data_IF_827091620804
#
_entry.id   IF_827091620804
#
_cell.length_a   1.000
_cell.length_b   1.000
_cell.length_c   1.000
_cell.angle_alpha   90.00
_cell.angle_beta   90.00
_cell.angle_gamma   90.00
#
_symmetry.space_group_name_H-M   'P 1'
#
loop_
_entity.id
_entity.type
_entity.pdbx_description
1 polymer ?
#
# COMPACT_ATOMS: atom_id res chain seq x y z
N UNK A 1 -11.90 0.80 -13.69
CA UNK A 1 -12.48 2.36 -12.95
C UNK A 1 -11.51 2.73 -12.47
N UNK A 2 -10.80 3.91 -12.29
CA UNK A 2 -9.32 4.42 -12.19
C UNK A 2 -9.42 5.02 -10.38
N UNK A 3 -10.15 5.63 -10.79
CA UNK A 3 -10.73 6.84 -9.42
C UNK A 3 -12.14 7.32 -9.17
N UNK A 4 -12.41 7.62 -8.15
CA UNK A 4 -13.65 8.44 -7.75
C UNK A 4 -13.54 9.76 -7.41
N UNK A 5 -14.68 10.51 -7.33
CA UNK A 5 -14.44 11.98 -7.80
C UNK A 5 -15.18 12.14 -6.56
N UNK A 6 -15.09 13.39 -6.05
CA UNK A 6 -15.45 14.32 -4.55
C UNK A 6 -16.30 15.47 -5.36
N UNK A 7 -17.50 15.84 -5.10
CA UNK A 7 -18.56 17.07 -5.38
C UNK A 7 -17.39 18.23 -5.52
N UNK A 8 -17.43 19.36 -6.37
CA UNK A 8 -16.45 20.47 -6.65
C UNK A 8 -15.03 20.18 -7.04
N UNK A 9 -14.75 18.85 -7.14
CA UNK A 9 -13.55 18.76 -7.82
C UNK A 9 -13.22 18.67 -9.15
N UNK A 10 -11.60 18.90 -9.69
CA UNK A 10 -11.61 19.64 -11.23
C UNK A 10 -10.73 18.30 -11.36
N UNK A 11 -10.90 17.22 -12.24
CA UNK A 11 -10.14 15.94 -11.98
C UNK A 11 -10.10 15.22 -13.55
N UNK A 12 -9.17 15.00 -13.88
CA UNK A 12 -9.31 13.97 -15.11
C UNK A 12 -8.62 13.02 -15.05
N UNK A 13 -10.00 12.38 -15.93
CA UNK A 13 -10.24 10.93 -15.96
C UNK A 13 -9.38 9.85 -17.35
N UNK A 14 -8.28 9.18 -17.67
CA UNK A 14 -7.95 8.51 -18.63
C UNK A 14 -8.76 7.71 -19.11
N UNK A 15 -9.49 7.47 -19.95
CA UNK A 15 -9.97 6.67 -20.76
C UNK A 15 -9.30 5.63 -21.81
N UNK A 16 -9.47 4.56 -21.81
CA UNK A 16 -8.44 3.50 -22.67
C UNK A 16 -9.23 3.41 -23.82
N UNK A 17 -8.84 3.87 -24.91
CA UNK A 17 -9.59 3.17 -26.08
C UNK A 17 -8.76 2.32 -26.65
N UNK A 18 -9.27 1.20 -27.33
CA UNK A 18 -8.83 -0.33 -28.10
C UNK A 18 -9.28 -0.10 -29.24
N UNK A 19 -8.45 -0.14 -30.73
CA UNK A 19 -8.92 -0.21 -32.10
C UNK A 19 -8.44 -1.96 -32.25
N UNK A 20 -10.05 -2.99 -31.71
CA UNK A 20 -9.49 -4.38 -32.16
C UNK A 20 -9.61 -4.87 -33.32
N UNK A 21 -10.22 -3.74 -34.27
CA UNK A 21 -10.38 -4.35 -35.95
C UNK A 21 -8.72 -4.45 -36.51
N UNK A 22 -9.37 -5.31 -37.60
CA UNK A 22 -8.00 -5.23 -38.73
C UNK A 22 -7.92 -4.31 -39.56
N UNK A 23 -8.64 -2.94 -39.25
CA UNK A 23 -8.71 -1.92 -39.91
C UNK A 23 -8.17 -0.63 -39.46
N UNK A 24 -7.55 0.36 -39.87
CA UNK A 24 -7.64 1.68 -39.67
C UNK A 24 -8.78 2.59 -38.88
N UNK A 25 -9.03 3.10 -37.90
CA UNK A 25 -10.20 3.49 -37.50
C UNK A 25 -9.85 5.48 -36.83
N UNK A 26 -10.88 5.41 -38.07
CA UNK A 26 -10.51 7.25 -37.65
C UNK A 26 -12.11 7.61 -37.61
N UNK A 27 -12.31 8.65 -36.51
CA UNK A 27 -13.51 9.26 -35.92
C UNK A 27 -13.78 9.92 -35.36
N UNK A 28 -14.98 10.22 -34.40
CA UNK A 28 -14.90 11.14 -32.83
C UNK A 28 -15.94 10.10 -31.98
N UNK A 29 -14.72 10.19 -30.96
CA UNK A 29 -15.14 9.66 -29.39
C UNK A 29 -16.10 10.96 -28.37
N UNK A 30 -16.91 10.98 -28.72
CA UNK A 30 -18.07 12.03 -27.74
C UNK A 30 -18.86 11.28 -25.95
N UNK A 31 -18.50 12.35 -25.55
CA UNK A 31 -19.06 11.84 -23.93
C UNK A 31 -20.46 12.77 -23.87
N UNK A 32 -21.44 11.86 -23.44
CA UNK A 32 -22.64 12.19 -23.79
C UNK A 32 -23.21 11.99 -22.23
N UNK A 33 -24.50 13.23 -22.29
CA UNK A 33 -25.40 13.21 -20.83
C UNK A 33 -25.42 12.89 -19.38
N UNK A 34 -24.69 13.86 -18.72
CA UNK A 34 -24.34 13.83 -17.37
C UNK A 34 -24.64 14.86 -16.84
N UNK A 35 -25.99 14.96 -16.63
CA UNK A 35 -26.35 16.26 -15.24
C UNK A 35 -24.86 16.33 -14.36
N UNK A 36 -24.94 17.42 -14.02
CA UNK A 36 -23.52 17.79 -12.65
C UNK A 36 -21.91 17.67 -13.24
N UNK A 37 -21.94 17.73 -14.46
CA UNK A 37 -20.22 17.45 -15.05
C UNK A 37 -20.22 18.75 -15.71
N UNK A 38 -19.46 19.37 -15.31
CA UNK A 38 -18.63 20.40 -16.75
C UNK A 38 -17.30 19.67 -16.95
N UNK A 39 -17.53 19.57 -18.11
CA UNK A 39 -16.55 18.97 -19.47
C UNK A 39 -15.75 20.02 -19.95
N UNK A 40 -14.09 20.15 -20.09
CA UNK A 40 -13.69 20.89 -20.80
C UNK A 40 -13.53 20.28 -22.04
N UNK A 41 -13.87 19.30 -22.64
CA UNK A 41 -13.89 18.81 -24.30
C UNK A 41 -15.05 17.46 -23.89
N UNK A 42 -16.04 17.32 -24.90
CA UNK A 42 -16.95 16.03 -24.94
C UNK A 42 -16.79 15.32 -26.26
N UNK A 43 -15.77 16.07 -27.05
CA UNK A 43 -15.41 15.27 -28.21
C UNK A 43 -14.07 15.26 -28.50
N UNK A 44 -13.42 13.92 -28.69
CA UNK A 44 -12.29 14.01 -28.56
C UNK A 44 -12.24 12.97 -30.22
N UNK A 45 -10.76 13.83 -31.09
CA UNK A 45 -10.57 13.38 -32.83
C UNK A 45 -9.93 12.14 -32.49
N UNK A 46 -10.33 10.84 -32.78
CA UNK A 46 -9.20 9.10 -32.88
C UNK A 46 -9.07 8.99 -34.18
N UNK A 47 -7.88 8.54 -33.98
CA UNK A 47 -7.00 8.12 -35.14
C UNK A 47 -6.45 6.48 -34.43
N UNK A 48 -6.61 5.89 -34.55
CA UNK A 48 -6.26 4.76 -34.17
C UNK A 48 -5.76 3.11 -35.25
N UNK A 49 -4.60 2.10 -35.67
CA UNK A 49 -4.35 2.00 -36.53
C UNK A 49 -4.63 0.66 -35.25
N UNK A 50 -4.76 -0.38 -36.30
CA UNK A 50 -5.10 -2.26 -36.46
C UNK A 50 -4.25 -2.00 -34.40
N UNK A 51 -5.02 -2.79 -33.87
CA UNK A 51 -4.07 -3.08 -32.57
C UNK A 51 -3.94 -1.94 -32.02
N UNK A 52 -3.48 -1.10 -32.37
CA UNK A 52 -3.23 0.45 -31.44
C UNK A 52 -4.08 0.25 -30.10
N UNK A 53 -3.46 1.03 -28.97
CA UNK A 53 -4.36 1.51 -27.57
C UNK A 53 -3.93 2.82 -27.45
N UNK A 54 -4.78 3.83 -26.99
CA UNK A 54 -4.27 5.56 -26.94
C UNK A 54 -5.29 5.77 -25.43
N UNK A 55 -4.39 6.32 -24.78
CA UNK A 55 -5.32 6.78 -23.47
C UNK A 55 -5.40 8.35 -23.39
N UNK A 56 -7.04 8.71 -23.44
CA UNK A 56 -7.36 9.94 -23.47
C UNK A 56 -7.81 10.96 -22.53
N UNK A 57 -6.85 11.71 -22.18
CA UNK A 57 -7.36 12.69 -21.12
C UNK A 57 -8.55 12.84 -20.61
N UNK A 58 -9.64 13.11 -19.73
CA UNK A 58 -10.88 13.63 -19.95
C UNK A 58 -10.94 14.36 -18.85
N UNK A 59 -10.39 15.95 -18.77
CA UNK A 59 -11.04 16.92 -17.65
C UNK A 59 -12.19 17.28 -17.81
N UNK A 60 -12.37 16.90 -16.31
CA UNK A 60 -14.16 17.36 -15.89
C UNK A 60 -13.84 18.05 -14.71
N UNK A 61 -15.36 18.81 -14.08
CA UNK A 61 -15.70 19.48 -12.74
C UNK A 61 -16.92 18.80 -12.20
N UNK A 62 -17.10 18.32 -11.16
CA UNK A 62 -17.88 17.75 -10.51
C UNK A 62 -19.26 18.81 -10.45
N UNK A 63 -20.03 18.99 -10.04
CA UNK A 63 -21.08 20.15 -9.33
C UNK A 63 -20.73 20.17 -8.02
N UNK A 64 -20.36 21.08 -7.24
CA UNK A 64 -20.66 21.05 -5.73
C UNK A 64 -21.92 20.37 -5.37
N UNK A 65 -23.18 20.39 -5.87
CA UNK A 65 -24.88 20.39 -5.64
C UNK A 65 -24.86 18.96 -6.10
N UNK A 66 -24.27 17.89 -6.17
CA UNK A 66 -24.54 16.49 -6.54
C UNK A 66 -25.22 16.30 -5.35
N UNK A 67 -26.52 15.94 -5.48
CA UNK A 67 -27.07 15.31 -3.86
C UNK A 67 -27.18 13.59 -3.83
N UNK A 68 -27.01 12.29 -3.10
CA UNK A 68 -26.88 10.99 -2.78
C UNK A 68 -26.48 10.51 -4.01
N UNK A 69 -25.86 9.39 -3.28
CA UNK A 69 -25.52 7.85 -4.01
C UNK A 69 -25.57 7.75 -5.72
N UNK A 70 -25.07 8.77 -6.42
CA UNK A 70 -24.80 8.55 -8.10
C UNK A 70 -23.60 7.93 -8.04
N UNK A 71 -23.16 6.67 -9.25
CA UNK A 71 -22.06 6.85 -9.52
C UNK A 71 -22.27 7.92 -10.50
N UNK A 72 -21.50 8.85 -11.19
CA UNK A 72 -21.89 9.27 -12.31
C UNK A 72 -21.23 8.21 -13.73
N UNK A 73 -22.66 8.66 -14.43
CA UNK A 73 -22.12 7.69 -15.93
C UNK A 73 -21.70 8.82 -16.42
N UNK A 74 -20.47 8.18 -16.96
CA UNK A 74 -20.27 8.73 -18.26
C UNK A 74 -20.65 8.04 -19.62
N UNK A 75 -21.21 8.25 -20.40
CA UNK A 75 -21.89 7.72 -21.97
C UNK A 75 -20.79 8.05 -22.82
N UNK A 76 -20.40 6.86 -23.40
CA UNK A 76 -19.06 7.06 -24.53
C UNK A 76 -19.42 6.64 -25.50
N UNK A 77 -19.74 7.76 -26.92
CA UNK A 77 -20.22 7.60 -28.11
C UNK A 77 -18.95 7.30 -28.68
N UNK A 78 -18.45 6.12 -29.90
CA UNK A 78 -17.45 6.56 -30.86
C UNK A 78 -18.28 6.23 -32.28
N UNK A 79 -18.32 7.27 -32.81
CA UNK A 79 -18.49 7.92 -33.98
C UNK A 79 -17.63 7.56 -34.91
N UNK A 80 -17.24 6.34 -35.90
CA UNK A 80 -16.68 5.93 -37.45
C UNK A 80 -16.80 6.90 -38.64
N UNK A 81 -15.57 7.47 -38.41
CA UNK A 81 -16.15 8.44 -40.31
C UNK A 81 -16.01 7.68 -41.46
N UNK A 82 -16.71 7.42 -42.01
CA UNK A 82 -16.56 6.73 -43.10
C UNK A 82 -17.37 7.32 -44.22
N UNK A 83 -16.34 7.84 -44.99
CA UNK A 83 -17.21 8.53 -46.84
C UNK A 83 -18.03 9.74 -46.64
N UNK A 84 -17.17 10.67 -45.32
CA UNK A 84 -18.02 11.57 -44.95
C UNK A 84 -19.50 11.47 -44.02
N UNK A 85 -19.81 10.42 -43.99
CA UNK A 85 -20.73 10.52 -42.98
C UNK A 85 -20.36 9.88 -41.23
N UNK A 86 -20.92 10.25 -40.42
CA UNK A 86 -20.52 9.46 -39.26
C UNK A 86 -21.48 8.40 -38.66
N UNK A 87 -21.04 7.38 -38.27
CA UNK A 87 -21.89 6.44 -38.00
C UNK A 87 -21.24 5.66 -36.44
N UNK A 88 -21.78 5.98 -35.63
CA UNK A 88 -22.07 5.05 -34.48
C UNK A 88 -21.80 4.16 -34.39
N UNK A 89 -20.45 3.25 -34.19
CA UNK A 89 -20.06 1.88 -34.25
C UNK A 89 -20.00 1.45 -33.15
N UNK A 90 -19.55 1.67 -31.78
CA UNK A 90 -19.69 1.69 -30.22
C UNK A 90 -20.34 2.31 -29.19
N UNK A 91 -20.81 1.85 -27.97
CA UNK A 91 -21.70 2.36 -27.12
C UNK A 91 -20.99 1.98 -25.80
N UNK A 92 -20.57 2.41 -24.74
CA UNK A 92 -19.90 2.30 -23.26
C UNK A 92 -20.57 3.34 -22.17
N UNK A 93 -20.96 2.54 -21.62
CA UNK A 93 -21.08 3.58 -19.83
C UNK A 93 -19.80 2.74 -18.97
N UNK A 94 -19.37 4.01 -18.39
CA UNK A 94 -18.62 4.14 -17.61
C UNK A 94 -19.27 4.85 -16.46
N UNK A 95 -19.24 4.11 -14.79
CA UNK A 95 -19.80 4.20 -13.69
C UNK A 95 -18.49 4.72 -12.75
N UNK A 96 -18.47 6.02 -12.54
CA UNK A 96 -17.75 6.70 -12.08
C UNK A 96 -17.77 7.02 -10.04
N UNK A 97 -17.31 6.05 -9.37
CA UNK A 97 -18.16 6.30 -7.95
C UNK A 97 -17.88 7.75 -7.44
N UNK A 98 -18.90 8.55 -7.06
CA UNK A 98 -18.94 9.67 -6.58
C UNK A 98 -18.46 9.55 -4.78
N UNK A 99 -17.68 10.00 -4.68
CA UNK A 99 -17.63 10.07 -3.18
C UNK A 99 -18.08 11.72 -2.21
N UNK A 100 -19.46 11.36 -1.82
CA UNK A 100 -20.44 12.33 -1.08
C UNK A 100 -19.68 12.59 0.30
N UNK A 101 -18.74 14.01 -0.34
CA UNK A 101 -18.05 14.49 1.04
C UNK A 101 -19.14 16.26 0.12
N UNK A 102 -20.40 15.90 2.05
CA UNK A 102 -20.83 17.67 2.19
C UNK A 102 -19.51 18.60 2.10
N UNK A 103 -19.67 19.56 1.36
CA UNK A 103 -18.91 20.71 1.31
C UNK A 103 -18.87 21.07 3.01
N UNK A 104 -18.07 20.76 3.67
CA UNK A 104 -18.24 21.88 5.14
C UNK A 104 -18.35 20.45 5.99
N UNK A 105 -18.45 19.21 5.47
CA UNK A 105 -18.78 18.29 6.71
C UNK A 105 -19.22 16.60 6.30
N UNK A 106 -18.06 16.33 6.43
CA UNK A 106 -17.61 14.62 7.28
C UNK A 106 -18.56 13.39 6.14
N UNK A 107 -17.14 13.36 4.91
CA UNK A 107 -16.86 11.97 4.93
C UNK A 107 -16.16 11.77 3.22
N UNK A 108 -14.82 11.69 3.64
CA UNK A 108 -14.11 11.36 2.26
C UNK A 108 -13.53 10.52 2.86
N UNK A 109 -14.73 9.23 2.93
CA UNK A 109 -14.24 8.31 2.70
C UNK A 109 -15.27 7.25 2.60
N UNK A 110 -15.19 6.52 1.23
CA UNK A 110 -16.58 5.77 0.91
C UNK A 110 -16.41 4.30 0.73
N UNK A 111 -17.37 3.75 0.80
CA UNK A 111 -17.40 1.72 0.84
C UNK A 111 -18.53 1.65 -0.61
N UNK A 112 -18.40 0.82 -1.57
CA UNK A 112 -19.41 0.25 -2.54
C UNK A 112 -18.96 -1.20 -2.62
N UNK A 113 -19.72 -1.59 -3.67
CA UNK A 113 -19.75 -2.64 -4.45
C UNK A 113 -19.90 -2.71 -5.55
N UNK A 114 -18.68 -3.17 -6.18
CA UNK A 114 -19.16 -3.36 -8.14
C UNK A 114 -18.75 -4.56 -8.04
N UNK A 115 -20.51 -4.40 -9.38
CA UNK A 115 -20.98 -5.81 -9.69
C UNK A 115 -21.30 -6.90 -8.84
N UNK A 116 -21.27 -7.24 -7.70
CA UNK A 116 -21.45 -8.01 -6.68
C UNK A 116 -20.00 -9.00 -6.63
N UNK A 117 -18.84 -8.73 -7.85
CA UNK A 117 -17.64 -8.86 -7.32
C UNK A 117 -16.70 -8.27 -7.03
N UNK A 118 -16.86 -7.36 -6.31
CA UNK A 118 -15.63 -6.36 -5.63
C UNK A 118 -16.59 -5.38 -4.38
N UNK A 119 -15.69 -5.42 -3.36
CA UNK A 119 -15.68 -3.99 -2.60
C UNK A 119 -14.77 -3.31 -2.99
N UNK A 120 -15.29 -2.02 -2.64
CA UNK A 120 -14.23 -0.73 -2.65
C UNK A 120 -14.09 0.00 -1.33
N UNK A 121 -13.25 0.26 -0.88
CA UNK A 121 -13.50 1.00 0.56
C UNK A 121 -11.85 2.17 -0.23
N UNK A 122 -12.52 3.31 0.11
CA UNK A 122 -11.55 4.30 -0.24
C UNK A 122 -11.67 5.66 0.65
N UNK A 123 -10.77 6.33 0.81
CA UNK A 123 -10.36 7.30 1.29
C UNK A 123 -9.79 8.59 0.08
N UNK A 124 -8.60 10.10 1.23
CA UNK A 124 -8.59 10.83 -0.11
C UNK A 124 -7.04 10.29 -0.39
N UNK A 125 -6.22 9.82 0.42
CA UNK A 125 -5.17 8.99 -0.56
C UNK A 125 -4.96 7.68 -0.76
N UNK A 126 -6.06 6.57 -0.47
CA UNK A 126 -6.13 5.51 -0.66
C UNK A 126 -7.01 4.71 -1.02
N UNK A 127 -6.98 3.94 -1.90
CA UNK A 127 -8.06 2.73 -2.13
C UNK A 127 -7.59 1.26 -2.46
N UNK A 128 -8.59 0.79 -1.20
CA UNK A 128 -8.84 -0.56 -1.24
C UNK A 128 -9.32 -1.76 -2.26
N UNK A 129 -8.78 -2.71 -3.38
CA UNK A 129 -9.99 -3.49 -3.86
C UNK A 129 -9.75 -4.62 -3.06
N UNK A 130 -11.27 -5.51 -2.38
CA UNK A 130 -11.42 -6.46 -1.86
C UNK A 130 -12.63 -7.48 -3.28
N UNK A 131 -12.09 -8.71 -3.24
CA UNK A 131 -12.45 -9.95 -3.81
C UNK A 131 -13.86 -10.27 -2.93
N UNK A 132 -14.99 -10.35 -3.85
CA UNK A 132 -15.83 -11.48 -3.18
C UNK A 132 -16.48 -12.49 -3.32
N UNK A 133 -15.59 -12.70 -4.39
CA UNK A 133 -15.29 -14.34 -4.71
C UNK A 133 -14.47 -15.29 -3.36
N UNK A 134 -14.62 -16.20 -3.49
CA UNK A 134 -13.37 -17.13 -2.40
C UNK A 134 -12.36 -17.14 -3.46
N UNK A 135 -10.93 -16.55 -2.36
CA UNK A 135 -11.02 -16.59 -1.38
C UNK A 135 -10.98 -15.13 -0.99
N UNK A 136 -11.82 -14.71 0.06
CA UNK A 136 -12.29 -13.43 0.59
C UNK A 136 -11.23 -12.65 1.05
N UNK A 137 -10.09 -11.74 -0.14
CA UNK A 137 -8.92 -11.04 0.43
C UNK A 137 -8.85 -9.83 0.31
N UNK A 138 -7.96 -8.82 0.36
CA UNK A 138 -7.63 -7.32 0.01
C UNK A 138 -6.96 -8.08 -1.41
N UNK A 139 -7.70 -7.48 -2.67
CA UNK A 139 -6.65 -8.15 -3.82
C UNK A 139 -5.93 -6.89 -3.93
N UNK A 140 -5.85 -5.62 -4.27
CA UNK A 140 -5.18 -4.22 -4.26
C UNK A 140 -5.41 -3.13 -3.38
N UNK A 141 -4.04 -2.61 -3.24
CA UNK A 141 -4.35 -1.45 -2.67
C UNK A 141 -3.56 -0.56 -3.23
N UNK A 142 -4.26 0.72 -3.49
CA UNK A 142 -3.67 2.05 -4.05
C UNK A 142 -3.06 2.99 -3.93
N UNK A 143 -2.54 3.74 -4.12
CA UNK A 143 -2.27 5.35 -3.33
C UNK A 143 -2.60 6.05 -4.84
N UNK A 144 -3.63 7.08 -4.45
CA UNK A 144 -4.61 8.02 -5.22
C UNK A 144 -3.29 9.26 -5.34
N UNK A 145 -2.56 9.30 -5.12
CA UNK A 145 -1.28 10.65 -5.04
C UNK A 145 -0.69 9.87 -6.15
N UNK A 146 -0.01 8.69 -6.03
CA UNK A 146 0.66 8.35 -7.26
C UNK A 146 0.42 7.81 -7.83
N UNK A 147 -1.31 7.51 -8.05
CA UNK A 147 -1.77 6.35 -9.07
C UNK A 147 -1.12 4.82 -9.13
N UNK A 148 -0.21 4.48 -8.02
CA UNK A 148 0.53 3.43 -7.78
C UNK A 148 -0.50 2.22 -7.02
N UNK A 149 -0.17 0.82 -6.98
CA UNK A 149 -0.55 0.10 -7.71
C UNK A 149 0.25 -1.17 -6.68
N UNK A 150 -0.70 -1.39 -5.53
CA UNK A 150 0.14 -2.88 -5.30
C UNK A 150 -0.47 -3.69 -4.78
N UNK A 151 -0.42 -5.30 -5.63
CA UNK A 151 -0.97 -6.39 -5.67
C UNK A 151 -0.88 -6.90 -4.67
N UNK A 152 -2.11 -7.22 -3.25
CA UNK A 152 -1.74 -7.70 -2.28
C UNK A 152 -2.07 -8.83 -1.99
N UNK A 153 -3.23 -9.21 -2.16
CA UNK A 153 -3.71 -10.67 -2.23
C UNK A 153 -3.31 -11.54 -1.08
N UNK A 154 -3.95 -10.19 0.08
CA UNK A 154 -3.69 -11.30 0.98
C UNK A 154 -4.56 -10.60 2.45
N UNK A 155 -4.95 -11.27 3.13
CA UNK A 155 -5.64 -10.60 4.57
C UNK A 155 -7.02 -11.90 4.61
N UNK A 156 -6.67 -13.17 3.17
CA UNK A 156 -7.44 -14.21 3.68
C UNK A 156 -7.71 -14.62 5.10
N UNK A 157 -8.83 -15.63 5.49
CA UNK A 157 -8.93 -15.71 7.49
C UNK A 157 -8.00 -17.06 7.15
N UNK A 158 -7.76 -17.59 8.26
CA UNK A 158 -7.47 -18.80 8.59
C UNK A 158 -7.96 -18.86 10.38
N UNK A 159 -8.84 -19.93 10.53
CA UNK A 159 -9.72 -20.60 11.65
C UNK A 159 -8.55 -21.49 12.32
N UNK A 160 -7.75 -21.60 13.71
CA UNK A 160 -7.83 -22.67 14.06
C UNK A 160 -6.34 -23.27 14.35
N UNK A 161 -5.84 -24.21 15.11
CA UNK A 161 -4.43 -24.63 15.39
C UNK A 161 -4.71 -25.83 15.43
N UNK A 162 -4.10 -26.87 14.55
CA UNK A 162 -3.40 -25.89 13.26
C UNK A 162 -4.11 -25.43 12.00
N UNK A 163 -3.41 -24.48 11.69
CA UNK A 163 -3.71 -23.34 10.52
C UNK A 163 -3.77 -24.39 9.66
N UNK A 164 -5.09 -24.55 8.34
CA UNK A 164 -4.91 -25.18 7.56
C UNK A 164 -4.40 -24.28 5.71
N UNK A 165 -4.76 -23.65 5.79
CA UNK A 165 -4.47 -22.59 4.39
C UNK A 165 -5.04 -22.36 3.63
N UNK A 166 -4.89 -21.74 2.27
CA UNK A 166 -6.20 -21.06 1.61
C UNK A 166 -6.60 -22.24 1.29
N UNK A 167 -6.32 -23.22 1.16
CA UNK A 167 -7.72 -24.76 1.29
C UNK A 167 -8.57 -24.91 2.91
N UNK A 168 -8.43 -23.89 3.68
CA UNK A 168 -9.50 -23.73 5.02
C UNK A 168 -10.57 -23.33 4.56
N UNK A 169 -11.26 -24.17 5.86
CA UNK A 169 -12.82 -23.72 5.52
C UNK A 169 -13.52 -22.29 5.20
N UNK A 170 -12.87 -21.10 5.89
CA UNK A 170 -13.22 -19.72 5.54
C UNK A 170 -12.92 -19.03 4.57
N UNK A 171 -11.59 -19.28 3.77
CA UNK A 171 -11.22 -19.23 2.12
C UNK A 171 -12.12 -19.61 1.54
N UNK A 172 -12.34 -20.60 1.58
CA UNK A 172 -13.93 -20.87 0.76
C UNK A 172 -14.95 -20.71 1.02
N UNK A 173 -15.78 -20.31 1.93
CA UNK A 173 -16.80 -20.42 2.47
C UNK A 173 -17.05 -18.72 1.69
N UNK A 174 -18.46 -18.61 1.59
CA UNK A 174 -19.33 -17.30 1.67
C UNK A 174 -19.12 -16.65 2.56
N UNK A 175 -18.80 -15.69 2.33
CA UNK A 175 -18.94 -14.64 4.05
C UNK A 175 -20.26 -13.45 3.90
N UNK A 176 -20.90 -13.23 4.57
CA UNK A 176 -21.46 -12.07 5.11
C UNK A 176 -20.92 -10.67 5.03
N UNK A 177 -21.32 -10.07 3.94
CA UNK A 177 -20.81 -8.31 4.05
C UNK A 177 -21.74 -7.70 4.54
N UNK A 178 -21.05 -6.55 5.60
CA UNK A 178 -21.48 -4.91 5.61
C UNK A 178 -20.68 -3.92 5.57
N UNK A 179 -21.37 -2.93 4.87
CA UNK A 179 -20.78 -1.70 4.86
C UNK A 179 -21.55 -0.43 5.90
N UNK A 180 -20.51 0.23 6.55
CA UNK A 180 -20.72 0.80 7.37
C UNK A 180 -20.46 2.26 7.16
N UNK A 181 -21.02 3.23 6.97
CA UNK A 181 -20.61 4.74 6.90
C UNK A 181 -20.76 5.52 8.59
N UNK A 182 -20.02 5.33 9.06
CA UNK A 182 -19.69 6.44 10.00
C UNK A 182 -19.19 8.16 9.57
N UNK A 183 -19.68 8.94 10.67
CA UNK A 183 -19.02 10.36 9.94
C UNK A 183 -17.56 10.68 10.19
N UNK A 184 -16.93 9.57 10.54
CA UNK A 184 -15.37 9.60 10.32
C UNK A 184 -14.85 8.95 9.54
N UNK A 185 -15.26 7.78 9.64
CA UNK A 185 -14.74 6.56 8.93
C UNK A 185 -15.97 5.80 8.41
N UNK A 186 -14.91 5.32 7.11
CA UNK A 186 -16.24 3.63 6.29
C UNK A 186 -15.27 2.79 6.87
N UNK A 187 -16.42 2.00 7.09
CA UNK A 187 -16.41 0.33 7.50
C UNK A 187 -16.39 -0.41 6.92
N UNK A 188 -15.73 -1.60 6.04
CA UNK A 188 -16.37 -2.62 5.58
C UNK A 188 -16.14 -3.72 6.60
N UNK A 189 -17.12 -4.84 7.05
CA UNK A 189 -17.33 -6.24 7.64
C UNK A 189 -17.20 -7.50 6.87
N UNK A 190 -16.47 -8.06 7.15
CA UNK A 190 -17.17 -9.71 6.75
C UNK A 190 -16.91 -10.55 7.50
N UNK A 191 -18.07 -11.07 7.34
CA UNK A 191 -18.44 -12.18 8.91
C UNK A 191 -19.02 -13.83 8.72
N UNK A 192 -18.38 -14.63 9.45
CA UNK A 192 -18.52 -15.91 8.77
C UNK A 192 -18.59 -16.98 9.74
N UNK A 193 -19.88 -17.75 10.44
CA UNK A 193 -19.62 -18.70 11.40
C UNK A 193 -18.76 -20.33 10.93
N UNK A 194 -17.76 -20.58 11.60
CA UNK A 194 -16.86 -21.76 11.53
C UNK A 194 -18.45 -22.96 11.48
N UNK A 195 -18.51 -24.14 10.19
CA UNK A 195 -18.34 -25.54 10.22
C UNK A 195 -18.13 -26.46 11.39
N UNK A 196 -16.78 -26.39 11.42
CA UNK A 196 -15.50 -27.22 12.19
C UNK A 196 -15.80 -27.07 13.24
N UNK A 197 -15.72 -25.66 13.74
CA UNK A 197 -16.19 -25.09 15.33
C UNK A 197 -17.30 -24.39 15.20
N UNK A 198 -18.13 -24.87 15.25
CA UNK A 198 -19.59 -24.71 15.51
C UNK A 198 -19.98 -24.00 16.12
N UNK A 199 -20.68 -22.78 15.69
CA UNK A 199 -20.78 -21.43 16.71
C UNK A 199 -19.82 -20.60 17.14
N UNK A 200 -18.75 -20.71 16.95
CA UNK A 200 -17.68 -19.63 16.20
C UNK A 200 -17.33 -18.84 15.19
N UNK A 201 -17.92 -17.16 15.34
CA UNK A 201 -18.04 -16.69 14.42
C UNK A 201 -16.58 -15.96 14.00
N UNK A 202 -16.15 -15.74 13.07
CA UNK A 202 -14.90 -14.65 12.90
C UNK A 202 -15.96 -13.84 12.30
N UNK A 203 -15.21 -12.40 12.58
CA UNK A 203 -15.36 -10.88 12.17
C UNK A 203 -14.05 -10.12 11.60
N UNK A 204 -14.20 -9.71 10.35
CA UNK A 204 -13.25 -8.98 9.49
C UNK A 204 -13.36 -7.61 9.35
N UNK A 205 -13.14 -6.65 10.44
CA UNK A 205 -13.63 -5.15 9.65
C UNK A 205 -12.29 -4.31 9.40
N UNK A 206 -12.45 -3.56 8.05
CA UNK A 206 -11.63 -3.25 7.81
C UNK A 206 -11.85 -1.34 7.83
N UNK A 207 -11.17 -0.71 8.21
CA UNK A 207 -11.58 0.76 8.62
C UNK A 207 -11.01 1.37 8.19
N UNK A 208 -11.44 2.56 7.33
CA UNK A 208 -10.82 4.02 6.60
C UNK A 208 -11.22 4.99 7.28
N UNK A 209 -10.50 5.99 7.52
CA UNK A 209 -10.82 7.07 7.71
C UNK A 209 -10.16 8.53 6.66
N UNK A 210 -10.70 9.69 6.97
CA UNK A 210 -11.03 10.84 5.30
C UNK A 210 -9.49 10.74 5.00
N UNK A 211 -8.69 10.94 5.93
CA UNK A 211 -7.17 11.81 5.16
C UNK A 211 -6.54 10.63 5.98
N UNK A 212 -6.53 9.78 6.65
CA UNK A 212 -5.48 8.18 6.99
C UNK A 212 -4.66 7.58 5.89
N UNK A 213 -3.52 7.87 6.26
CA UNK A 213 -2.48 6.51 5.52
C UNK A 213 -2.97 5.22 5.70
N UNK A 214 -3.14 5.14 7.43
CA UNK A 214 -3.60 3.56 7.97
C UNK A 214 -5.08 3.36 7.49
N UNK A 215 -5.32 2.05 7.62
CA UNK A 215 -6.09 0.88 7.61
C UNK A 215 -6.64 0.12 8.63
N UNK A 216 -6.87 0.48 9.64
CA UNK A 216 -7.14 -0.36 10.79
C UNK A 216 -7.98 -1.75 10.15
N UNK A 217 -7.72 -2.58 10.88
CA UNK A 217 -7.89 -4.23 10.58
C UNK A 217 -8.28 -4.91 11.72
N UNK A 218 -9.55 -4.98 12.18
CA UNK A 218 -9.87 -5.21 13.43
C UNK A 218 -10.56 -7.04 13.37
N UNK A 219 -10.24 -7.79 13.92
CA UNK A 219 -10.36 -8.79 14.13
C UNK A 219 -11.36 -9.64 15.11
N UNK A 220 -12.69 -10.05 15.53
CA UNK A 220 -13.65 -10.67 15.94
C UNK A 220 -13.29 -12.11 15.94
N UNK A 221 -13.36 -12.83 17.14
CA UNK A 221 -13.50 -14.52 17.29
C UNK A 221 -14.90 -14.71 18.28
N UNK A 222 -16.24 -14.64 18.23
CA UNK A 222 -17.19 -14.98 18.91
C UNK A 222 -17.72 -15.92 19.07
N UNK A 223 -18.09 -16.59 20.33
CA UNK A 223 -18.60 -17.92 20.55
C UNK A 223 -19.87 -17.68 20.55
N UNK A 224 -20.47 -17.77 19.75
CA UNK A 224 -22.13 -18.05 20.09
C UNK A 224 -22.81 -19.35 20.40
N UNK A 225 -22.17 -20.49 20.33
CA UNK A 225 -22.13 -21.90 21.02
C UNK A 225 -22.11 -21.70 22.40
N UNK A 226 -22.91 -23.27 23.17
CA UNK A 226 -22.92 -23.57 24.55
C UNK A 226 -21.75 -24.15 24.91
N UNK A 227 -20.93 -24.41 24.14
CA UNK A 227 -19.54 -24.82 24.18
C UNK A 227 -18.63 -24.70 23.90
N UNK A 228 -17.12 -24.48 24.79
CA UNK A 228 -15.88 -24.00 24.73
C UNK A 228 -15.47 -24.41 23.72
N UNK A 229 -14.66 -23.64 22.65
CA UNK A 229 -13.39 -24.03 21.98
C UNK A 229 -12.50 -23.67 21.93
N UNK A 230 -11.24 -24.52 22.47
CA UNK A 230 -9.74 -24.99 22.63
C UNK A 230 -9.23 -24.63 21.14
N UNK A 231 -8.12 -24.49 21.22
CA UNK A 231 -6.87 -24.03 19.96
C UNK A 231 -7.55 -23.40 18.99
N UNK A 232 -7.84 -21.99 19.55
CA UNK A 232 -9.00 -21.19 18.54
C UNK A 232 -7.70 -20.48 18.12
N UNK A 233 -7.04 -20.22 16.93
CA UNK A 233 -6.04 -18.99 16.57
C UNK A 233 -6.89 -18.48 15.11
N UNK A 234 -6.13 -17.00 15.11
CA UNK A 234 -6.23 -16.50 13.93
C UNK A 234 -4.96 -16.20 13.07
N UNK A 235 -5.12 -16.73 11.51
CA UNK A 235 -3.73 -15.73 11.01
C UNK A 235 -4.48 -15.16 9.77
N UNK A 236 -3.70 -14.51 9.14
CA UNK A 236 -3.66 -14.53 7.64
C UNK A 236 -3.08 -14.85 6.61
N UNK A 237 -3.02 -15.07 5.30
CA UNK A 237 -2.34 -15.35 4.15
C UNK A 237 -1.86 -13.95 3.86
N UNK A 238 -0.39 -13.98 3.45
CA UNK A 238 0.14 -12.60 2.43
C UNK A 238 1.15 -13.61 1.14
N UNK A 239 0.32 -13.33 0.01
CA UNK A 239 1.21 -13.91 -0.55
C UNK A 239 2.46 -13.07 -1.22
N UNK A 240 3.34 -13.46 -1.73
CA UNK A 240 5.06 -12.67 -1.92
C UNK A 240 4.97 -11.71 -2.99
N UNK A 241 5.30 -10.33 -2.61
CA UNK A 241 4.59 -9.19 -2.91
C UNK A 241 6.23 -9.05 -3.82
N UNK A 242 6.29 -9.82 -4.94
CA UNK A 242 7.51 -9.57 -5.77
C UNK A 242 7.95 -8.64 -6.41
N UNK A 243 6.90 -7.19 -6.46
CA UNK A 243 6.95 -5.97 -6.79
C UNK A 243 7.99 -5.14 -5.84
N UNK A 244 7.59 -5.52 -4.87
CA UNK A 244 8.72 -4.45 -3.73
C UNK A 244 9.90 -5.54 -3.13
N UNK A 245 10.55 -6.81 -4.13
CA UNK A 245 11.42 -7.39 -4.10
C UNK A 245 12.55 -6.34 -4.78
N UNK A 246 12.53 -5.78 -6.04
CA UNK A 246 12.77 -5.08 -6.61
C UNK A 246 13.58 -4.08 -5.82
N UNK A 247 12.74 -3.01 -5.49
CA UNK A 247 12.86 -1.62 -5.11
C UNK A 247 13.04 -0.78 -3.94
N UNK A 248 12.38 -1.88 -2.89
CA UNK A 248 12.60 -1.59 -1.09
C UNK A 248 13.65 -2.02 -0.71
N UNK A 249 13.44 -1.43 0.70
CA UNK A 249 14.33 -1.76 1.87
C UNK A 249 13.49 -1.97 3.19
N UNK A 250 13.66 -2.84 3.31
CA UNK A 250 13.12 -3.53 4.83
C UNK A 250 13.48 -3.11 6.20
N UNK A 251 12.70 -2.66 7.23
CA UNK A 251 12.76 -2.82 8.38
C UNK A 251 12.25 -4.05 9.47
N UNK A 252 13.16 -4.34 9.73
CA UNK A 252 12.98 -5.34 11.21
C UNK A 252 13.17 -5.14 12.45
N UNK A 253 12.58 -4.62 13.41
CA UNK A 253 12.81 -4.31 15.20
C UNK A 253 12.94 -5.49 15.83
N UNK A 254 14.05 -6.30 15.81
CA UNK A 254 14.14 -7.80 16.34
C UNK A 254 14.50 -7.23 17.58
N UNK A 255 15.05 -7.69 18.81
CA UNK A 255 15.53 -7.66 20.07
C UNK A 255 16.66 -7.12 20.29
N UNK A 256 17.36 -7.46 19.30
CA UNK A 256 18.88 -7.21 19.16
C UNK A 256 19.34 -5.59 18.49
N UNK A 257 18.25 -5.48 17.82
CA UNK A 257 18.16 -4.10 16.69
C UNK A 257 17.16 -3.88 15.93
N UNK A 258 17.35 -2.76 15.44
CA UNK A 258 16.47 -2.87 13.71
C UNK A 258 17.48 -3.38 12.74
N UNK A 259 16.90 -4.39 12.19
CA UNK A 259 17.35 -5.32 10.97
C UNK A 259 17.34 -4.54 9.64
N UNK A 260 18.03 -4.10 9.08
CA UNK A 260 17.55 -3.38 7.50
C UNK A 260 18.23 -4.38 6.50
N UNK A 261 16.86 -4.84 5.30
CA UNK A 261 17.25 -5.60 4.57
C UNK A 261 17.05 -5.45 3.03
N UNK A 262 18.24 -5.15 2.37
CA UNK A 262 17.89 -4.55 1.08
C UNK A 262 18.28 -6.08 0.21
N UNK A 263 17.59 -5.46 -1.34
CA UNK A 263 17.26 -6.27 -2.43
C UNK A 263 19.28 -6.93 -2.96
N UNK A 264 18.93 -8.33 -2.91
CA UNK A 264 20.43 -8.75 -2.89
C UNK A 264 20.95 -9.88 -2.20
N UNK A 265 19.72 -9.97 -1.10
CA UNK A 265 19.95 -11.79 -0.68
C UNK A 265 18.90 -12.17 -0.46
N UNK A 266 18.88 -13.09 -1.41
CA UNK A 266 17.36 -13.97 -1.73
C UNK A 266 17.60 -15.26 -0.52
N UNK A 267 16.43 -14.26 0.40
CA UNK A 267 16.23 -15.60 1.10
C UNK A 267 14.59 -15.92 1.46
N UNK A 268 14.69 -16.71 0.07
CA UNK A 268 13.52 -17.82 -0.55
C UNK A 268 12.83 -17.78 0.42
N UNK A 269 13.45 -18.39 1.45
CA UNK A 269 13.22 -19.32 2.98
C UNK A 269 12.65 -18.60 3.78
N UNK A 270 11.64 -19.44 4.80
CA UNK A 270 11.03 -18.50 5.80
C UNK A 270 11.95 -18.88 7.11
N UNK A 271 12.93 -19.58 7.27
CA UNK A 271 13.85 -19.83 8.43
C UNK A 271 14.68 -18.66 8.04
N UNK A 272 15.18 -17.65 7.95
CA UNK A 272 16.24 -16.63 7.55
C UNK A 272 16.00 -15.98 8.91
N UNK A 273 14.48 -15.23 9.11
CA UNK A 273 14.18 -14.33 10.25
C UNK A 273 13.18 -15.48 11.61
N UNK A 274 13.43 -14.89 12.76
CA UNK A 274 12.64 -15.26 13.96
C UNK A 274 11.33 -14.90 13.58
N UNK A 275 10.56 -16.44 13.81
CA UNK A 275 9.26 -16.61 13.90
C UNK A 275 8.64 -16.32 15.00
N UNK A 276 9.54 -16.59 16.18
CA UNK A 276 8.68 -16.45 17.93
C UNK A 276 8.31 -15.01 18.19
N UNK A 277 6.90 -14.66 18.18
CA UNK A 277 6.62 -13.32 18.34
C UNK A 277 7.55 -12.82 19.73
N UNK A 278 8.34 -13.08 21.05
CA UNK A 278 9.57 -12.87 21.90
C UNK A 278 10.64 -12.21 20.91
N UNK A 279 10.87 -12.79 19.88
CA UNK A 279 12.23 -12.23 19.38
C UNK A 279 11.65 -10.81 18.62
N UNK A 280 10.63 -10.26 18.64
CA UNK A 280 10.52 -8.79 18.28
C UNK A 280 10.79 -7.91 19.13
N UNK A 281 11.21 -7.08 18.86
CA UNK A 281 11.75 -5.89 20.48
C UNK A 281 10.23 -5.08 19.80
N UNK A 282 9.93 -4.36 18.87
CA UNK A 282 8.08 -3.50 18.62
C UNK A 282 7.27 -4.21 17.64
N UNK A 283 6.59 -3.96 17.53
CA UNK A 283 5.23 -4.96 16.72
C UNK A 283 5.14 -3.76 15.73
N UNK A 284 6.06 -4.00 15.01
CA UNK A 284 5.83 -3.58 13.72
C UNK A 284 6.68 -3.89 13.10
N UNK A 285 6.57 -3.50 10.87
CA UNK A 285 7.41 -3.47 10.19
C UNK A 285 7.33 -2.31 8.69
N UNK A 286 8.41 -2.33 8.28
CA UNK A 286 7.68 -1.10 6.75
C UNK A 286 8.62 -1.26 5.72
N UNK A 287 8.39 -1.38 4.74
CA UNK A 287 9.24 -1.08 3.73
C UNK A 287 8.98 0.47 3.03
N UNK A 288 10.26 0.87 2.99
CA UNK A 288 10.95 2.19 2.34
C UNK A 288 11.46 2.03 1.03
N UNK A 289 10.58 2.73 0.21
CA UNK A 289 11.11 2.99 -1.42
C UNK A 289 12.12 4.14 -1.47
N UNK A 290 12.45 4.40 -2.72
CA UNK A 290 13.23 5.29 -3.03
C UNK A 290 13.08 6.41 -3.02
N UNK A 291 11.56 6.65 -3.08
CA UNK A 291 11.25 8.31 -3.49
C UNK A 291 10.53 8.68 -2.36
N UNK A 292 11.00 7.97 -1.19
CA UNK A 292 10.19 8.27 0.42
C UNK A 292 8.79 7.88 0.11
N UNK A 293 8.31 6.91 -0.45
CA UNK A 293 7.09 6.26 0.00
C UNK A 293 7.52 4.90 0.86
N UNK A 294 6.41 4.19 2.00
CA UNK A 294 6.12 3.71 2.84
C UNK A 294 5.37 2.82 2.57
N UNK A 295 5.43 1.25 2.96
CA UNK A 295 4.30 0.38 3.14
C UNK A 295 4.41 -0.64 4.68
N UNK A 296 3.53 -0.48 5.24
CA UNK A 296 3.53 -0.98 6.18
C UNK A 296 2.72 -1.68 7.26
N UNK A 297 2.86 -2.67 8.93
CA UNK A 297 2.12 -3.42 9.09
C UNK A 297 3.16 -2.51 11.01
N UNK A 298 1.70 -2.07 11.59
CA UNK A 298 1.89 -2.53 12.87
C UNK A 298 0.95 -3.53 13.44
N UNK A 299 1.66 -3.57 14.69
CA UNK A 299 0.41 -4.47 15.38
C UNK A 299 0.16 -4.60 16.81
N UNK A 300 -1.13 -4.72 17.57
CA UNK A 300 -0.90 -5.31 18.92
C UNK A 300 -0.33 -6.48 18.85
N UNK A 301 0.79 -6.23 20.22
CA UNK A 301 1.78 -7.57 20.18
C UNK A 301 0.72 -8.71 21.08
N UNK A 302 -0.41 -8.08 22.01
CA UNK A 302 -1.12 -9.01 22.40
C UNK A 302 -1.68 -9.84 21.51
N UNK A 303 -1.47 -11.68 21.80
CA UNK A 303 -2.08 -12.80 21.71
C UNK A 303 -1.15 -13.29 19.92
N UNK A 304 -0.57 -12.45 19.87
CA UNK A 304 0.66 -12.46 18.78
C UNK A 304 1.49 -13.63 19.18
N UNK A 305 1.67 -14.75 18.32
CA UNK A 305 2.20 -15.99 18.82
C UNK A 305 3.12 -15.74 17.60
N UNK A 306 3.30 -16.08 16.46
CA UNK A 306 4.22 -15.71 15.36
C UNK A 306 4.35 -14.81 14.64
N UNK A 307 5.25 -14.36 14.34
CA UNK A 307 4.97 -13.31 12.87
C UNK A 307 6.32 -13.96 11.76
N UNK A 308 5.64 -13.87 10.66
CA UNK A 308 6.52 -14.71 9.46
C UNK A 308 6.80 -13.45 8.57
N UNK A 309 7.88 -13.44 8.49
CA UNK A 309 8.51 -12.60 7.57
C UNK A 309 9.21 -13.61 6.21
N UNK A 310 9.32 -12.98 5.56
CA UNK A 310 9.64 -13.60 3.76
C UNK A 310 10.43 -12.22 3.51
N UNK A 311 11.14 -12.17 2.94
CA UNK A 311 12.17 -11.27 1.98
C UNK A 311 11.22 -10.19 1.43
N UNK A 312 10.54 -8.88 1.79
CA UNK A 312 10.20 -8.43 0.95
C UNK A 312 9.02 -8.74 0.93
N UNK A 313 8.11 -9.31 1.72
CA UNK A 313 6.38 -9.68 2.09
C UNK A 313 6.36 -8.90 3.28
N UNK A 314 4.59 -8.68 2.89
CA UNK A 314 3.85 -8.20 4.40
C UNK A 314 4.09 -9.00 5.34
N UNK A 315 4.60 -9.30 6.38
CA UNK A 315 4.57 -9.98 7.50
C UNK A 315 3.27 -10.86 7.78
N UNK A 316 2.89 -11.92 7.73
CA UNK A 316 1.42 -13.17 8.41
C UNK A 316 1.96 -12.91 9.91
N UNK A 317 0.76 -12.89 10.78
CA UNK A 317 0.52 -12.75 12.17
C UNK A 317 -0.09 -13.70 12.28
N UNK A 318 0.19 -14.71 13.36
CA UNK A 318 -0.46 -15.51 14.04
C UNK A 318 -0.77 -15.51 15.45
N UNK A 319 -1.50 -15.55 15.62
CA UNK A 319 -2.49 -15.11 16.53
C UNK A 319 -3.29 -16.33 17.65
N UNK A 320 -2.96 -16.92 18.64
CA UNK A 320 -3.16 -18.00 19.41
C UNK A 320 -4.06 -17.28 20.17
N UNK A 321 -5.49 -17.98 20.44
CA UNK A 321 -6.29 -18.22 21.79
C UNK A 321 -6.49 -19.52 22.32
N UNK A 322 -5.94 -19.50 23.79
CA UNK A 322 -6.36 -20.84 24.43
C UNK A 322 -7.57 -21.33 24.35
N UNK A 323 -8.91 -20.75 24.70
CA UNK A 323 -9.96 -21.28 24.60
C UNK A 323 -11.17 -19.87 25.01
N UNK A 324 -12.04 -20.22 24.35
CA UNK A 324 -12.89 -19.45 23.95
C UNK A 324 -14.58 -19.68 24.41
N UNK A 325 -14.37 -19.38 25.68
CA UNK A 325 -16.14 -19.72 26.83
C UNK A 325 -17.19 -19.29 25.85
N UNK A 326 -18.23 -19.99 26.23
CA UNK A 326 -19.75 -19.45 25.92
C UNK A 326 -19.71 -18.18 25.88
N UNK A 327 -20.54 -17.38 24.78
CA UNK A 327 -20.50 -16.19 24.83
C UNK A 327 -19.60 -14.91 24.61
N UNK A 328 -18.33 -15.78 25.02
CA UNK A 328 -17.11 -14.78 24.64
C UNK A 328 -16.36 -14.62 23.68
N UNK A 329 -15.65 -13.43 23.62
CA UNK A 329 -15.40 -12.48 22.21
C UNK A 329 -14.15 -12.37 22.84
N UNK A 330 -12.64 -12.67 21.43
CA UNK A 330 -11.47 -12.49 21.69
C UNK A 330 -11.41 -11.38 20.65
N UNK A 331 -10.73 -10.42 20.82
CA UNK A 331 -10.40 -9.08 19.46
C UNK A 331 -9.20 -9.23 19.79
N UNK A 332 -8.55 -8.69 17.97
CA UNK A 332 -7.26 -8.48 18.22
C UNK A 332 -7.32 -7.49 16.55
N UNK A 333 -6.22 -6.02 16.86
CA UNK A 333 -6.22 -5.39 15.78
C UNK A 333 -4.43 -5.33 15.40
N UNK A 334 -4.77 -5.05 13.87
CA UNK A 334 -3.50 -4.49 13.59
C UNK A 334 -4.05 -3.20 12.15
N UNK A 335 -2.68 -2.68 11.77
CA UNK A 335 -3.20 -1.51 10.67
C UNK A 335 -1.99 -1.61 9.63
N UNK A 336 -2.42 -1.61 8.58
CA UNK A 336 -1.91 -1.39 7.20
C UNK A 336 -1.35 0.02 7.16
N UNK A 337 -0.17 0.39 6.33
CA UNK A 337 -0.17 1.82 6.09
C UNK A 337 0.25 1.73 4.72
N UNK A 338 -0.05 2.95 3.74
CA UNK A 338 0.25 3.33 2.76
C UNK A 338 0.62 4.87 2.56
N UNK A 339 1.71 5.12 2.36
CA UNK A 339 1.85 6.28 2.86
C UNK A 339 3.09 7.05 2.21
N UNK A 340 4.01 8.38 3.04
CA UNK A 340 4.98 8.85 2.59
C UNK A 340 5.62 8.78 3.92
N UNK A 341 7.19 8.82 3.58
CA UNK A 341 7.93 8.80 4.66
C UNK A 341 9.37 8.03 4.76
N UNK A 342 9.93 7.96 6.30
CA UNK A 342 10.87 6.88 6.71
C UNK A 342 10.31 6.30 7.93
N UNK A 343 11.37 4.68 7.68
CA UNK A 343 11.33 4.18 8.90
C UNK A 343 10.84 4.33 10.00
N UNK A 344 11.83 5.63 10.09
CA UNK A 344 11.75 6.30 11.32
C UNK A 344 10.72 6.94 11.82
N UNK A 345 9.50 7.23 11.12
CA UNK A 345 8.08 8.33 10.79
C UNK A 345 7.23 6.91 11.25
N UNK A 346 7.44 5.69 10.78
CA UNK A 346 6.68 4.44 11.09
C UNK A 346 7.00 3.85 12.66
N UNK A 347 8.09 4.15 12.94
CA UNK A 347 8.57 4.29 14.34
C UNK A 347 7.56 4.85 15.18
N UNK A 348 7.68 6.18 14.64
CA UNK A 348 6.96 7.38 15.49
C UNK A 348 4.91 6.86 15.49
N UNK A 349 5.08 6.58 14.15
CA UNK A 349 3.26 6.41 14.28
C UNK A 349 2.83 4.84 15.39
N UNK A 350 4.21 4.05 15.24
CA UNK A 350 3.93 2.67 15.91
C UNK A 350 3.87 2.82 17.86
N UNK A 351 4.67 4.13 18.48
CA UNK A 351 4.47 4.45 19.62
C UNK A 351 3.29 5.12 20.12
N UNK A 352 2.70 6.18 19.15
CA UNK A 352 1.24 6.14 19.29
C UNK A 352 0.07 5.65 18.75
N UNK A 353 0.37 4.97 18.18
CA UNK A 353 -0.57 3.57 18.15
C UNK A 353 -1.25 2.50 18.89
N UNK A 354 -0.23 2.26 19.14
CA UNK A 354 0.36 0.99 20.19
C UNK A 354 0.61 1.43 21.62
N UNK A 355 1.80 2.34 22.00
CA UNK A 355 1.99 2.49 23.39
C UNK A 355 1.41 3.61 23.50
N UNK A 356 0.24 4.09 22.65
CA UNK A 356 -0.25 5.45 23.21
C UNK A 356 0.70 6.63 24.24
N UNK A 357 1.48 6.64 23.45
CA UNK A 357 2.49 7.69 23.84
C UNK A 357 2.21 9.31 22.64
N UNK A 358 1.13 9.94 24.05
CA UNK A 358 1.22 11.01 23.23
C UNK A 358 2.05 12.19 23.58
N UNK A 359 3.45 11.60 23.77
CA UNK A 359 4.48 12.74 24.39
C UNK A 359 5.17 13.21 22.90
N UNK A 360 5.08 12.30 21.86
CA UNK A 360 6.06 12.17 20.92
C UNK A 360 5.54 12.89 19.46
N UNK A 361 6.07 14.20 19.57
CA UNK A 361 5.55 14.72 18.08
C UNK A 361 6.17 14.31 16.56
N UNK A 362 4.73 14.50 15.61
CA UNK A 362 5.06 13.80 14.41
C UNK A 362 5.61 14.32 13.65
N UNK A 363 6.52 14.42 12.48
CA UNK A 363 7.37 15.24 11.67
C UNK A 363 6.31 15.85 10.92
N UNK A 364 6.16 17.04 10.41
CA UNK A 364 5.41 17.09 9.67
C UNK A 364 5.24 16.50 8.22
N UNK A 365 3.71 16.05 7.59
CA UNK A 365 3.98 14.71 6.59
C UNK A 365 4.43 15.65 5.41
N UNK A 366 5.42 16.99 5.47
CA UNK A 366 5.68 17.40 4.07
C UNK A 366 7.46 17.88 4.26
N UNK A 367 8.69 17.53 4.30
CA UNK A 367 9.81 17.71 4.54
C UNK A 367 10.04 18.99 3.32
N UNK A 368 10.13 20.16 3.37
CA UNK A 368 10.48 21.27 2.56
C UNK A 368 11.87 20.44 1.92
N UNK A 369 12.27 19.86 0.60
CA UNK A 369 13.68 19.90 0.48
C UNK A 369 14.26 21.25 0.39
N UNK A 370 14.92 21.63 1.62
CA UNK A 370 16.16 22.63 1.77
C UNK A 370 17.32 21.90 1.42
N UNK A 371 17.99 21.96 0.10
CA UNK A 371 18.68 22.02 -0.43
C UNK A 371 19.03 20.64 -0.78
N UNK A 372 19.78 20.07 -2.45
CA UNK A 372 20.17 19.08 -2.97
C UNK A 372 21.56 19.26 -2.97
N UNK A 373 22.28 18.29 -2.72
CA UNK A 373 23.97 18.28 -2.82
C UNK A 373 23.88 17.28 -3.09
N UNK A 374 24.07 17.80 -4.70
CA UNK A 374 24.59 16.26 -6.01
C UNK A 374 26.27 16.33 -5.68
N UNK A 375 26.59 14.81 -5.61
CA UNK A 375 28.09 14.57 -5.62
C UNK A 375 28.10 13.67 -6.59
N UNK A 376 28.98 14.03 -7.26
CA UNK A 376 29.46 12.83 -8.41
C UNK A 376 30.78 12.30 -8.01
N UNK A 377 30.80 11.23 -8.36
CA UNK A 377 31.74 10.05 -8.19
C UNK A 377 32.71 9.96 -9.21
N UNK A 378 34.00 10.37 -9.56
CA UNK A 378 34.42 10.02 -11.11
C UNK A 378 34.99 8.68 -10.65
N UNK A 379 34.50 7.77 -11.47
CA UNK A 379 35.74 6.40 -11.09
C UNK A 379 36.66 6.21 -11.37
N UNK A 380 37.77 6.30 -10.37
CA UNK A 380 39.39 5.74 -10.61
C UNK A 380 39.66 4.53 -11.08
N UNK A 381 39.94 3.91 -12.02
CA UNK A 381 40.37 2.55 -12.21
C UNK A 381 41.25 1.78 -11.48
N UNK A 382 40.82 1.39 -10.23
CA UNK A 382 41.14 0.52 -9.34
C UNK A 382 41.12 -0.76 -10.46
N UNK A 383 42.31 -1.05 -11.20
CA UNK A 383 42.33 -2.56 -11.24
C UNK A 383 42.64 -3.88 -9.89
N UNK A 384 41.35 -4.04 -10.40
CA UNK A 384 41.11 -5.28 -9.25
C UNK A 384 39.55 -5.30 -8.74
N UNK A 385 38.79 -6.03 -9.12
CA UNK A 385 37.29 -5.75 -8.78
C UNK A 385 37.14 -6.40 -8.06
N UNK A 386 37.01 -5.50 -6.61
CA UNK A 386 36.85 -5.74 -5.17
C UNK A 386 35.43 -5.00 -4.73
N UNK A 387 34.18 -5.57 -5.18
CA UNK A 387 33.10 -4.76 -4.52
C UNK A 387 33.26 -3.47 -3.31
N UNK A 388 33.50 -2.41 -3.65
CA UNK A 388 33.84 -1.27 -2.44
C UNK A 388 32.58 -0.64 -3.28
N UNK A 389 31.28 -0.46 -1.71
CA UNK A 389 30.22 0.76 -1.50
C UNK A 389 30.84 1.67 -0.74
N UNK A 390 31.11 3.20 -1.35
CA UNK A 390 31.55 3.99 -0.43
C UNK A 390 29.65 4.99 -0.29
N UNK A 391 29.31 5.19 0.69
CA UNK A 391 28.71 6.16 0.76
C UNK A 391 29.18 7.12 1.61
N UNK A 392 28.78 8.54 1.13
CA UNK A 392 29.12 9.95 2.06
C UNK A 392 27.64 9.89 2.64
N UNK A 393 27.91 10.52 3.80
CA UNK A 393 26.67 11.02 4.51
C UNK A 393 26.57 12.29 5.57
N UNK A 394 26.66 13.42 4.42
CA UNK A 394 26.49 14.96 4.77
C UNK A 394 25.64 14.92 6.48
N UNK A 395 25.98 15.82 7.26
CA UNK A 395 25.40 17.05 8.41
C UNK A 395 26.16 18.04 7.66
N UNK A 396 25.07 19.42 8.68
CA UNK A 396 25.49 20.74 8.54
C UNK A 396 27.44 21.00 8.81
N UNK A 397 27.78 19.91 9.80
CA UNK A 397 29.33 20.22 10.49
C UNK A 397 30.25 19.06 9.99
N UNK A 398 30.20 17.54 9.70
CA UNK A 398 30.55 17.07 9.26
C UNK A 398 30.42 15.81 8.00
N UNK A 399 31.35 15.26 7.36
CA UNK A 399 31.35 14.71 6.28
C UNK A 399 31.82 13.39 6.99
N UNK A 400 30.75 12.65 6.92
CA UNK A 400 31.18 10.53 7.45
C UNK A 400 31.38 9.57 6.25
N UNK A 401 32.18 9.15 5.69
CA UNK A 401 32.79 8.63 4.81
C UNK A 401 32.54 6.61 5.26
N UNK A 402 31.66 5.69 5.01
CA UNK A 402 31.07 4.91 5.16
C UNK A 402 31.95 4.07 4.70
N UNK A 403 32.82 3.28 4.25
CA UNK A 403 33.59 2.08 3.60
C UNK A 403 32.65 1.01 4.16
N UNK A 404 32.31 0.20 3.15
CA UNK A 404 31.95 -0.82 3.40
C UNK A 404 32.33 -2.33 2.61
N UNK A 405 33.34 -3.23 3.04
CA UNK A 405 33.35 -4.42 3.09
C UNK A 405 32.37 -5.57 2.72
N UNK A 406 32.36 -5.76 1.73
CA UNK A 406 31.24 -7.49 1.39
C UNK A 406 32.34 -8.35 1.71
N UNK A 407 33.43 -8.47 1.97
CA UNK A 407 34.38 -10.02 2.02
C UNK A 407 34.19 -9.99 3.50
N UNK A 408 34.16 -11.17 3.91
CA UNK A 408 34.53 -11.41 5.40
C UNK A 408 35.86 -11.53 5.83
N UNK A 409 37.12 -10.83 5.13
CA UNK A 409 38.28 -10.61 5.71
C UNK A 409 38.42 -8.77 6.17
N UNK A 410 39.33 -9.08 6.83
CA UNK A 410 39.74 -7.53 7.87
C UNK A 410 40.27 -6.83 7.04
N UNK A 411 40.69 -5.75 6.52
CA UNK A 411 40.72 -5.09 5.44
C UNK A 411 42.08 -4.03 6.30
N UNK A 412 43.36 -4.16 5.89
CA UNK A 412 44.16 -2.63 6.44
C UNK A 412 44.75 -1.99 5.51
N UNK A 413 45.02 -0.80 5.81
CA UNK A 413 44.78 0.14 4.48
C UNK A 413 45.03 1.60 4.93
N UNK A 414 45.21 2.35 4.11
CA UNK A 414 45.37 4.15 4.72
C UNK A 414 43.83 4.94 3.13
N UNK A 415 43.29 5.77 4.43
CA UNK A 415 42.49 6.55 3.59
C UNK A 415 42.89 7.41 3.13
N UNK A 416 43.12 8.21 2.27
CA UNK A 416 43.10 9.84 1.64
C UNK A 416 41.78 10.23 1.26
N UNK A 417 41.59 11.32 2.05
CA UNK A 417 40.38 12.32 1.40
C UNK A 417 41.10 13.73 0.67
N UNK A 418 41.12 13.90 -0.54
CA UNK A 418 41.62 15.33 -1.23
C UNK A 418 40.20 15.82 -1.55
N UNK A 419 40.43 17.14 -0.90
CA UNK A 419 39.03 17.90 -0.69
C UNK A 419 39.37 19.24 -2.41
N UNK A 420 38.72 19.20 -3.15
CA UNK A 420 38.57 20.31 -4.56
C UNK A 420 39.24 21.80 -3.93
N UNK A 421 40.21 22.16 -4.40
CA UNK A 421 40.80 23.54 -4.03
C UNK A 421 39.86 24.82 -4.38
N UNK A 422 38.85 24.36 -4.30
CA UNK A 422 37.59 25.50 -3.95
C UNK A 422 37.32 25.84 -2.48
N UNK A 423 37.51 24.40 -1.69
CA UNK A 423 37.69 24.57 -0.43
C UNK A 423 38.53 25.19 0.37
N UNK A 424 39.74 25.31 -0.35
CA UNK A 424 40.92 25.38 0.66
C UNK A 424 41.49 26.42 1.58
N UNK A 425 40.51 27.45 1.79
CA UNK A 425 40.20 28.82 2.61
C UNK A 425 40.23 28.59 3.97
N UNK A 426 40.02 27.05 4.58
CA UNK A 426 39.95 27.10 5.77
C UNK A 426 41.32 26.21 6.08
N UNK A 427 42.18 26.72 7.15
CA UNK A 427 43.08 26.76 7.24
C UNK A 427 43.92 24.96 7.33
N UNK A 428 45.25 25.09 6.45
CA UNK A 428 46.34 24.13 7.40
C UNK A 428 46.06 22.14 7.06
N UNK A 429 45.28 21.93 6.85
CA UNK A 429 45.92 20.39 6.55
C UNK A 429 45.22 20.00 5.00
N UNK A 430 46.52 19.94 4.87
CA UNK A 430 47.01 19.77 3.26
C UNK A 430 46.37 17.69 2.72
N UNK A 431 46.48 16.98 3.89
CA UNK A 431 46.03 15.42 3.61
C UNK A 431 45.82 14.87 5.38
N UNK A 432 44.80 14.47 5.84
CA UNK A 432 44.54 13.11 7.00
C UNK A 432 44.62 11.57 6.33
N UNK A 433 45.79 11.33 6.68
CA UNK A 433 45.41 9.84 6.22
C UNK A 433 45.69 8.98 7.87
N UNK A 434 44.30 8.19 8.08
CA UNK A 434 44.20 7.89 9.15
C UNK A 434 44.12 6.36 8.59
N UNK A 435 45.48 5.03 9.46
CA UNK A 435 45.15 4.09 9.13
C UNK A 435 44.15 3.59 9.79
N UNK A 436 43.02 2.47 9.27
CA UNK A 436 42.64 1.70 9.73
C UNK A 436 42.81 0.27 9.34
N UNK A 437 41.77 -0.53 9.99
CA UNK A 437 41.82 -2.07 10.33
C UNK A 437 40.70 -2.47 10.53
#
# INVERSE_FOLDING_TARGET
MERSIIPGERTTIPIRVWNKTGEHLTGLLRISDISHVNFESKSFPIDLQPNERRTLAVHLQLEHRVRRKQNLQLHLHFYKIENGTSVNVCKQTIFIPIIDTPVGKGNACNGYIVEGKKAILENRPNRLEFTLEPPYFLHELIDKRSNERFQVDSLAPDLGLPFEGETGELARKKQHLRLFHKKECTSLVFSSTSQKKKGLEVKREFTLCPDSNFIKVNVSLINHSNQSHDSVGWRYFGEPWSRFAAEGVQYLPLTWGILRVQNGLDFSQEVHFPRNAEKWRESWTCFEFSDNKLFGLLWDPKHVEKVRVRTLDVPSLQYAFETIAPGEKEEVTFYLFLGRGTWRDFRTYWKQIVLHDSSVQVPPEHPEVINELSLTTESSTFGTEQAFNIQPIATSDTLTVVIRNNTLRVLKGELSVQLPEELSFLDGQRRSKEPFE
#
